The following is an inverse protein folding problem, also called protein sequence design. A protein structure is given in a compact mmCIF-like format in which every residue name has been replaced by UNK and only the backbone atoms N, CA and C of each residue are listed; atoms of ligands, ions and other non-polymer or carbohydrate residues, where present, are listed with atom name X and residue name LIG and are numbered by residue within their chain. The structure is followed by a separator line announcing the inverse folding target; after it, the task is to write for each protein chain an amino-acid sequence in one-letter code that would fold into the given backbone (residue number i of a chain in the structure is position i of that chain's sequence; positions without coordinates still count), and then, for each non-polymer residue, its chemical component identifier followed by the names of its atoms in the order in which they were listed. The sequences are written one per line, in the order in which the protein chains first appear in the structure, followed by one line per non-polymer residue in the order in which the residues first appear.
data_IF_862727269846
#
_entry.id   IF_862727269846
#
_cell.length_a   1.000
_cell.length_b   1.000
_cell.length_c   1.000
_cell.angle_alpha   90.00
_cell.angle_beta   90.00
_cell.angle_gamma   90.00
#
_symmetry.space_group_name_H-M   'P 1'
#
loop_
_entity.id
_entity.type
_entity.pdbx_description
1 polymer ?
#
# COMPACT_ATOMS: atom_id res chain seq x y z
N UNK A 1 -23.36 -8.34 20.18
CA UNK A 1 -22.73 -9.67 21.10
C UNK A 1 -22.17 -10.28 20.13
N UNK A 2 -21.05 -11.39 19.86
CA UNK A 2 -20.50 -12.16 19.35
C UNK A 2 -20.81 -13.39 19.61
N UNK A 3 -20.81 -14.41 19.12
CA UNK A 3 -21.59 -15.41 19.61
C UNK A 3 -20.95 -16.79 18.83
N UNK A 4 -20.26 -17.64 19.57
CA UNK A 4 -20.04 -19.00 18.72
C UNK A 4 -20.61 -20.01 18.30
N UNK A 5 -21.11 -20.12 17.36
CA UNK A 5 -21.62 -21.78 16.83
C UNK A 5 -21.57 -22.86 17.12
N UNK A 6 -20.57 -23.12 17.78
CA UNK A 6 -19.99 -24.27 17.89
C UNK A 6 -20.06 -24.63 19.84
N UNK A 7 -20.43 -23.41 20.43
CA UNK A 7 -20.14 -23.96 21.74
C UNK A 7 -20.48 -22.57 22.48
N UNK A 8 -20.99 -22.46 23.75
CA UNK A 8 -21.50 -21.65 24.36
C UNK A 8 -21.19 -19.97 24.74
N UNK A 9 -19.93 -19.72 23.94
CA UNK A 9 -19.03 -18.50 24.22
C UNK A 9 -19.78 -17.41 23.41
N UNK A 10 -19.86 -16.27 23.82
CA UNK A 10 -20.45 -15.22 23.46
C UNK A 10 -19.57 -14.23 24.36
N UNK A 11 -19.44 -12.66 23.75
CA UNK A 11 -19.02 -11.70 24.16
C UNK A 11 -19.54 -10.44 23.49
N UNK A 12 -19.34 -9.20 24.36
CA UNK A 12 -19.72 -8.00 23.78
C UNK A 12 -19.22 -7.10 22.32
N UNK A 13 -19.64 -6.86 21.24
CA UNK A 13 -18.72 -6.18 20.72
C UNK A 13 -18.41 -4.82 20.80
N UNK A 14 -16.88 -4.36 20.57
CA UNK A 14 -16.18 -3.25 20.88
C UNK A 14 -16.35 -2.10 19.85
N UNK A 15 -16.79 -2.83 18.46
CA UNK A 15 -17.25 -2.28 17.28
C UNK A 15 -19.14 -2.37 16.72
N UNK A 16 -19.63 -1.58 16.50
CA UNK A 16 -21.13 -2.00 16.02
C UNK A 16 -21.11 -1.83 14.70
N UNK A 17 -20.40 -1.71 14.08
CA UNK A 17 -20.30 -2.59 12.54
C UNK A 17 -19.87 -3.62 12.58
N UNK A 18 -20.95 -4.16 12.04
CA UNK A 18 -21.17 -5.40 11.83
C UNK A 18 -20.73 -6.01 10.16
N UNK A 19 -21.17 -5.12 9.64
CA UNK A 19 -21.01 -5.28 8.29
C UNK A 19 -20.76 -4.12 7.08
N UNK A 20 -19.63 -4.16 6.41
CA UNK A 20 -19.29 -2.47 5.81
C UNK A 20 -19.69 -3.16 3.67
N UNK A 21 -19.76 -2.88 3.27
CA UNK A 21 -19.28 -3.09 1.70
C UNK A 21 -18.81 -1.97 1.02
N UNK A 22 -17.72 -1.97 1.03
CA UNK A 22 -17.21 -0.71 0.52
C UNK A 22 -16.46 -1.26 -1.28
N UNK A 23 -17.87 0.03 -1.60
CA UNK A 23 -17.17 -0.09 -3.49
C UNK A 23 -16.13 0.91 -3.64
N UNK A 24 -15.23 0.65 -3.80
CA UNK A 24 -14.15 2.01 -4.44
C UNK A 24 -13.93 2.07 -5.64
N UNK A 25 -14.68 3.36 -6.23
CA UNK A 25 -14.50 3.50 -7.24
C UNK A 25 -13.09 3.91 -7.81
N UNK A 26 -12.71 4.46 -7.05
CA UNK A 26 -11.11 5.49 -7.66
C UNK A 26 -10.70 5.93 -5.95
N UNK A 27 -9.78 5.07 -5.54
CA UNK A 27 -9.20 4.54 -3.95
C UNK A 27 -8.00 6.42 -4.18
N UNK A 28 -8.36 6.52 -2.86
CA UNK A 28 -7.67 7.67 -2.58
C UNK A 28 -6.39 7.17 -2.68
N UNK A 29 -5.27 8.35 -3.28
CA UNK A 29 -3.69 8.19 -2.85
C UNK A 29 -3.08 7.28 -2.11
N UNK A 30 -3.35 8.13 -0.77
CA UNK A 30 -2.98 7.42 1.04
C UNK A 30 -3.47 6.11 0.56
N UNK A 31 -4.79 5.50 0.35
CA UNK A 31 -4.90 4.27 0.11
C UNK A 31 -4.44 3.52 -1.12
N UNK A 32 -4.62 3.66 -2.15
CA UNK A 32 -3.17 3.03 -3.03
C UNK A 32 -2.07 2.92 -2.71
N UNK A 33 -1.02 3.68 -2.09
CA UNK A 33 -0.25 3.58 -1.17
C UNK A 33 0.05 2.92 -0.07
N UNK A 34 -1.04 2.50 0.73
CA UNK A 34 -1.36 2.04 1.96
C UNK A 34 -1.53 0.57 1.34
N UNK A 35 -2.58 0.23 0.40
CA UNK A 35 -2.51 -1.34 -0.27
C UNK A 35 -1.43 -1.37 -1.01
N UNK A 36 -0.41 -1.15 -1.76
CA UNK A 36 0.90 -1.25 -2.40
C UNK A 36 1.44 -1.76 -1.73
N UNK A 37 1.80 -0.40 -0.45
CA UNK A 37 2.52 -0.53 0.54
C UNK A 37 2.62 -2.10 1.61
N UNK A 38 1.27 -2.30 1.86
CA UNK A 38 0.56 -3.12 2.64
C UNK A 38 0.88 -5.01 2.17
N UNK A 39 0.70 -4.83 0.47
CA UNK A 39 1.37 -6.31 -0.48
C UNK A 39 2.45 -5.89 -0.27
N UNK A 40 3.80 -6.79 0.90
CA UNK A 40 4.92 -6.79 0.37
C UNK A 40 5.83 -6.81 -0.87
N UNK A 41 6.22 -6.26 -1.52
CA UNK A 41 6.80 -5.97 -2.31
C UNK A 41 8.52 -5.05 -1.31
N UNK A 42 9.28 -6.29 -0.65
CA UNK A 42 10.08 -5.88 0.08
C UNK A 42 11.38 -5.08 -0.66
N UNK A 43 11.35 -5.91 -1.91
CA UNK A 43 13.02 -5.71 -2.34
C UNK A 43 13.00 -5.22 -3.40
N UNK A 44 12.04 -4.22 -3.77
CA UNK A 44 11.75 -2.91 -4.95
C UNK A 44 12.80 -2.21 -5.27
N UNK A 45 13.48 -1.68 -4.16
CA UNK A 45 14.89 -0.96 -4.27
C UNK A 45 15.93 -1.86 -4.53
N UNK A 46 15.94 -3.00 -4.87
CA UNK A 46 17.16 -4.72 -5.22
C UNK A 46 16.55 -5.16 -6.60
N UNK A 47 15.16 -4.65 -7.14
CA UNK A 47 14.96 -5.69 -8.45
C UNK A 47 15.43 -4.63 -9.63
N UNK A 48 16.46 -5.21 -10.25
CA UNK A 48 17.10 -4.67 -11.21
C UNK A 48 16.07 -4.48 -12.98
N UNK A 49 15.04 -5.11 -12.86
CA UNK A 49 14.13 -4.90 -13.64
C UNK A 49 13.56 -3.58 -13.87
N UNK A 50 13.17 -2.99 -12.56
CA UNK A 50 12.49 -2.02 -12.37
C UNK A 50 13.23 -0.22 -12.34
N UNK A 51 12.49 0.44 -13.43
CA UNK A 51 13.43 2.17 -13.70
C UNK A 51 13.19 2.65 -12.62
N UNK A 52 14.92 3.70 -12.55
CA UNK A 52 15.46 4.12 -11.62
C UNK A 52 15.34 5.96 -11.49
N UNK A 53 14.65 6.63 -10.78
CA UNK A 53 15.10 7.88 -11.57
C UNK A 53 15.45 9.03 -10.52
N UNK A 54 16.51 9.65 -10.70
CA UNK A 54 17.06 10.51 -9.48
C UNK A 54 16.01 11.66 -8.62
N UNK A 55 15.69 10.97 -8.20
CA UNK A 55 14.92 12.12 -7.00
C UNK A 55 15.12 11.36 -6.09
N UNK A 56 15.61 12.83 -5.03
CA UNK A 56 15.71 12.69 -3.25
C UNK A 56 14.77 12.24 -2.40
N UNK A 57 14.97 11.21 -2.12
CA UNK A 57 14.23 10.46 -0.81
C UNK A 57 14.11 11.78 0.37
N UNK A 58 13.00 12.19 0.66
CA UNK A 58 12.57 12.99 1.59
C UNK A 58 12.83 12.71 2.95
N UNK A 59 12.85 11.27 3.75
CA UNK A 59 13.13 10.73 5.06
C UNK A 59 15.16 10.51 4.95
N UNK A 60 16.02 10.25 3.74
CA UNK A 60 16.88 9.99 4.51
C UNK A 60 18.17 10.32 3.11
N UNK A 61 17.27 10.96 1.88
CA UNK A 61 18.54 12.07 1.30
C UNK A 61 19.12 10.84 0.09
N UNK A 62 18.69 9.87 0.61
CA UNK A 62 19.06 9.46 -1.16
C UNK A 62 18.97 9.70 -2.49
N UNK A 63 19.52 10.28 -3.70
CA UNK A 63 19.23 10.69 -4.38
C UNK A 63 18.31 9.72 -5.45
N UNK A 64 18.68 8.76 -5.57
CA UNK A 64 17.75 7.59 -6.42
C UNK A 64 16.35 7.25 -5.73
N UNK A 65 15.40 6.82 -6.46
CA UNK A 65 14.06 6.54 -6.02
C UNK A 65 13.96 5.29 -7.00
N UNK A 66 13.39 4.06 -6.73
CA UNK A 66 12.66 3.25 -7.62
C UNK A 66 11.49 3.57 -8.15
N UNK A 67 11.04 3.79 -9.34
CA UNK A 67 9.42 3.98 -9.45
C UNK A 67 8.62 2.88 -10.07
N UNK A 68 7.56 2.54 -10.00
CA UNK A 68 6.41 2.08 -10.90
C UNK A 68 5.06 2.50 -10.89
N UNK A 69 4.10 1.57 -11.62
CA UNK A 69 2.98 2.19 -11.96
C UNK A 69 2.04 0.63 -11.07
N UNK A 70 0.73 1.46 -10.68
CA UNK A 70 -0.14 0.45 -10.02
C UNK A 70 -0.24 -0.96 -11.02
N UNK A 71 -0.19 -2.08 -10.98
CA UNK A 71 -0.21 -3.21 -11.71
C UNK A 71 -1.93 -3.42 -11.67
N UNK A 72 -2.81 -2.80 -11.39
CA UNK A 72 -4.03 -2.87 -10.92
C UNK A 72 -4.69 -2.56 -12.62
N UNK A 73 -5.39 -3.70 -12.46
CA UNK A 73 -6.61 -3.51 -14.32
C UNK A 73 -7.53 -2.98 -14.18
N UNK A 74 -8.05 -2.22 -13.25
CA UNK A 74 -9.08 -1.67 -13.36
C UNK A 74 -8.86 -0.32 -14.20
N UNK A 75 -10.08 0.03 -14.61
CA UNK A 75 -10.26 1.11 -15.66
C UNK A 75 -9.97 2.27 -15.28
N UNK A 76 -10.37 2.71 -13.67
CA UNK A 76 -9.90 3.64 -12.92
C UNK A 76 -8.83 3.67 -12.51
N UNK A 77 -7.73 2.77 -13.14
CA UNK A 77 -6.15 3.01 -12.80
C UNK A 77 -5.60 4.32 -13.04
N UNK A 78 -4.93 5.07 -12.16
CA UNK A 78 -4.86 6.02 -12.67
C UNK A 78 -3.18 5.80 -12.84
N UNK A 79 -2.82 6.80 -13.77
CA UNK A 79 -1.28 6.56 -14.47
C UNK A 79 -0.01 7.56 -13.61
N UNK A 80 -0.52 7.21 -12.35
CA UNK A 80 0.13 7.79 -11.26
C UNK A 80 1.66 6.86 -11.16
N UNK A 81 2.58 7.69 -10.53
CA UNK A 81 3.84 6.84 -10.15
C UNK A 81 3.90 6.66 -8.66
N UNK A 82 4.63 5.45 -8.27
CA UNK A 82 4.60 5.37 -6.79
C UNK A 82 5.99 4.94 -7.03
N UNK A 83 6.92 5.76 -5.68
CA UNK A 83 8.29 6.04 -5.64
C UNK A 83 8.77 5.06 -4.37
N UNK A 84 9.71 4.48 -4.35
CA UNK A 84 10.49 3.58 -3.65
C UNK A 84 12.13 4.34 -3.21
N UNK A 85 12.31 4.76 -2.38
CA UNK A 85 14.56 4.70 -1.76
C UNK A 85 14.93 3.47 -2.62
N UNK A 86 15.74 4.19 -3.09
CA UNK A 86 16.58 2.75 -3.37
C UNK A 86 17.56 2.65 -2.43
N UNK A 87 17.68 3.01 -1.32
CA UNK A 87 18.41 2.85 -0.19
C UNK A 87 17.68 1.87 -0.08
N UNK A 88 17.90 0.41 0.35
CA UNK A 88 17.43 -0.65 1.11
C UNK A 88 17.79 -0.74 2.46
N UNK A 89 18.13 0.34 3.22
CA UNK A 89 18.32 0.42 4.74
C UNK A 89 16.86 1.36 4.96
N UNK A 90 16.48 2.37 3.88
CA UNK A 90 15.64 3.62 4.28
C UNK A 90 13.94 3.12 4.04
N UNK A 91 13.92 1.97 2.57
CA UNK A 91 12.43 1.44 2.32
C UNK A 91 11.24 3.04 2.45
N UNK A 92 11.44 3.80 2.35
CA UNK A 92 10.58 5.28 2.30
C UNK A 92 9.91 5.22 0.68
N UNK A 93 8.56 4.96 1.19
CA UNK A 93 7.79 5.09 -0.38
C UNK A 93 6.89 6.31 -0.45
N UNK A 94 6.40 6.78 -1.30
CA UNK A 94 5.68 8.21 -1.59
C UNK A 94 5.56 8.16 -2.96
N UNK A 95 3.92 9.33 -3.38
CA UNK A 95 3.99 9.53 -4.33
C UNK A 95 3.98 11.14 -4.22
N UNK A 96 3.92 11.35 -6.43
CA UNK A 96 3.76 12.93 -6.23
C UNK A 96 2.01 13.07 -6.13
#
# INVERSE_FOLDING_TARGET
MFACRNCQYEEEAENVCVYRHEIVHAPSYAYLIYLEQTMMLADLSTDPTLPRANVQCARCGNPEAVFFQSSSRRADAKMALFYVCGSKSCGYRWTE
#
